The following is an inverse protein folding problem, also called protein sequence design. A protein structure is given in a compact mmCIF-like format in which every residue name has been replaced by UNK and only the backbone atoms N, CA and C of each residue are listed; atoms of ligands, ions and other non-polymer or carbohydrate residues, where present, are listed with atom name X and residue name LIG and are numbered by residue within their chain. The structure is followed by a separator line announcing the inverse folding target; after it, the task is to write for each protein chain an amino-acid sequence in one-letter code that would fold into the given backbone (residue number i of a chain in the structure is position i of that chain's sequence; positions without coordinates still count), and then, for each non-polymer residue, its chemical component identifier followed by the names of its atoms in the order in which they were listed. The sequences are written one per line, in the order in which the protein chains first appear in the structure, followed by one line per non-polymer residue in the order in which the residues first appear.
data_IF_027474366229
#
_entry.id   IF_027474366229
#
_cell.length_a   1.000
_cell.length_b   1.000
_cell.length_c   1.000
_cell.angle_alpha   90.00
_cell.angle_beta   90.00
_cell.angle_gamma   90.00
#
_symmetry.space_group_name_H-M   'P 1'
#
loop_
_entity.id
_entity.type
_entity.pdbx_description
1 polymer ?
#
# COMPACT_ATOMS: atom_id res chain seq x y z
N UNK A 1 0.38 -19.36 -1.76
CA UNK A 1 1.57 -19.28 -1.63
C UNK A 1 2.31 -18.00 -2.37
N UNK A 2 2.80 -17.40 -1.53
CA UNK A 2 3.41 -15.91 -1.61
C UNK A 2 3.52 -15.94 -3.20
N UNK A 3 2.79 -14.69 -3.56
CA UNK A 3 3.22 -13.63 -4.69
C UNK A 3 4.33 -12.96 -3.89
N UNK A 4 6.13 -13.25 -3.34
CA UNK A 4 6.84 -12.18 -3.57
C UNK A 4 7.17 -11.62 -4.39
N UNK A 5 5.95 -10.20 -4.17
CA UNK A 5 6.05 -8.76 -4.79
C UNK A 5 7.67 -9.04 -5.15
N UNK A 6 8.22 -8.89 -6.11
CA UNK A 6 9.38 -9.21 -6.37
C UNK A 6 9.79 -7.58 -6.08
N UNK A 7 11.41 -7.72 -5.64
CA UNK A 7 11.99 -6.23 -5.10
C UNK A 7 11.81 -5.21 -6.41
N UNK A 8 11.58 -5.78 -7.96
CA UNK A 8 11.35 -4.94 -9.08
C UNK A 8 10.09 -4.37 -8.88
N UNK A 9 9.15 -4.79 -8.93
CA UNK A 9 7.86 -4.30 -8.72
C UNK A 9 7.27 -3.16 -8.17
N UNK A 10 8.26 -3.42 -6.50
CA UNK A 10 8.42 -2.34 -5.89
C UNK A 10 9.51 -1.17 -5.77
N UNK A 11 10.57 -1.74 -6.56
CA UNK A 11 10.85 -0.68 -7.46
C UNK A 11 10.53 0.01 -8.05
N UNK A 12 9.63 -0.25 -9.39
CA UNK A 12 8.87 0.16 -10.17
C UNK A 12 7.58 1.16 -9.77
N UNK A 13 7.20 0.27 -9.06
CA UNK A 13 5.89 1.58 -8.11
C UNK A 13 6.95 3.00 -6.96
N UNK A 14 8.22 2.73 -6.42
CA UNK A 14 8.63 3.40 -6.17
C UNK A 14 9.17 4.84 -6.99
N UNK A 15 9.95 4.43 -7.91
CA UNK A 15 10.46 5.13 -9.01
C UNK A 15 9.63 5.86 -9.60
N UNK A 16 8.22 5.28 -10.22
CA UNK A 16 6.91 5.38 -10.97
C UNK A 16 6.11 6.80 -9.84
N UNK A 17 6.40 6.72 -8.37
CA UNK A 17 5.21 8.00 -7.67
C UNK A 17 6.69 8.87 -7.10
N UNK A 18 8.03 8.78 -7.52
CA UNK A 18 9.01 9.28 -7.08
C UNK A 18 9.05 9.68 -4.99
N UNK A 19 8.72 8.61 -4.74
CA UNK A 19 8.68 7.99 -3.31
C UNK A 19 9.61 8.12 -2.95
N UNK A 20 10.65 8.88 -2.24
CA UNK A 20 12.01 9.25 -1.81
C UNK A 20 12.24 7.95 -0.95
N UNK A 21 11.92 7.66 -0.19
CA UNK A 21 11.97 6.20 0.67
C UNK A 21 10.96 5.28 0.59
N UNK A 22 11.14 4.12 0.23
CA UNK A 22 10.28 3.28 0.35
C UNK A 22 10.82 2.69 2.22
N UNK A 23 10.09 2.13 3.05
CA UNK A 23 10.63 1.36 3.95
C UNK A 23 10.14 -0.01 4.12
N UNK A 24 10.38 -0.56 3.81
CA UNK A 24 10.12 -2.32 3.75
C UNK A 24 10.50 -2.81 5.29
N UNK A 25 9.13 -3.24 5.89
CA UNK A 25 8.63 -3.93 6.92
C UNK A 25 8.66 -5.24 6.19
N UNK A 26 9.63 -6.10 6.98
CA UNK A 26 9.29 -7.75 6.73
C UNK A 26 8.76 -8.39 8.04
N UNK A 27 7.26 -8.10 8.22
CA UNK A 27 6.36 -8.78 9.32
C UNK A 27 5.99 -10.41 9.13
N UNK A 28 6.30 -11.36 9.23
CA UNK A 28 6.49 -13.15 9.28
C UNK A 28 5.13 -13.14 9.99
N UNK A 29 4.43 -12.57 11.12
CA UNK A 29 3.56 -13.08 12.31
C UNK A 29 2.32 -12.25 11.29
N UNK A 30 2.00 -11.31 10.41
CA UNK A 30 1.32 -10.44 10.12
C UNK A 30 0.55 -9.48 10.79
N UNK A 31 0.78 -9.97 12.26
CA UNK A 31 0.03 -8.69 13.14
C UNK A 31 0.22 -7.27 12.95
N UNK A 32 1.35 -6.97 12.25
CA UNK A 32 0.91 -5.44 12.22
C UNK A 32 0.40 -5.26 10.77
N UNK A 33 0.07 -5.60 9.91
CA UNK A 33 -0.99 -5.67 8.89
C UNK A 33 -2.59 -5.14 9.56
N UNK A 34 -2.95 -6.53 10.26
CA UNK A 34 -4.10 -7.02 11.05
C UNK A 34 -4.13 -5.42 11.71
N UNK A 35 -3.59 -4.91 12.52
CA UNK A 35 -4.05 -3.55 13.05
C UNK A 35 -5.20 -2.65 12.03
N UNK A 36 -4.20 -2.88 11.06
CA UNK A 36 -4.79 -1.68 9.77
C UNK A 36 -5.84 -2.37 8.89
N UNK A 37 -6.16 -3.35 9.52
CA UNK A 37 -7.42 -4.04 8.70
C UNK A 37 -7.22 -5.04 7.71
N UNK A 38 -6.18 -5.15 7.17
CA UNK A 38 -5.34 -6.22 6.25
C UNK A 38 -5.51 -7.67 6.82
N UNK A 39 -6.44 -8.47 6.28
CA UNK A 39 -6.78 -9.72 6.31
C UNK A 39 -6.58 -10.71 5.25
N UNK A 40 -5.91 -10.02 4.27
CA UNK A 40 -5.86 -11.01 2.91
C UNK A 40 -4.50 -10.38 2.22
N UNK A 41 -3.50 -11.12 1.51
CA UNK A 41 -2.79 -10.72 0.32
C UNK A 41 -3.62 -10.96 -0.64
N UNK A 42 -3.27 -9.88 -1.79
CA UNK A 42 -2.32 -8.65 -1.88
C UNK A 42 -2.97 -7.61 -1.05
N UNK A 43 -2.56 -6.31 -0.52
CA UNK A 43 -3.47 -5.18 -0.23
C UNK A 43 -2.75 -4.40 0.16
N UNK A 44 -3.33 -3.08 -0.28
CA UNK A 44 -2.54 -1.77 -0.21
C UNK A 44 -3.49 -0.72 0.87
N UNK A 45 -2.79 -0.01 1.55
CA UNK A 45 -3.59 0.98 2.04
C UNK A 45 -3.44 2.70 1.98
N UNK A 46 -4.27 3.25 2.03
CA UNK A 46 -3.94 4.93 1.96
C UNK A 46 -4.18 5.21 3.60
N UNK A 47 -3.28 5.85 4.47
CA UNK A 47 -3.34 6.31 5.58
C UNK A 47 -2.87 8.31 5.08
N UNK A 48 -3.49 8.92 6.25
CA UNK A 48 -3.51 10.86 6.01
C UNK A 48 -2.16 10.68 7.56
N UNK A 49 -1.26 11.70 6.80
CA UNK A 49 -0.53 12.06 7.76
C UNK A 49 -0.71 12.03 9.11
N UNK A 50 -1.84 12.35 9.67
CA UNK A 50 -2.20 13.35 10.96
C UNK A 50 -2.95 11.65 11.70
N UNK A 51 -3.02 10.82 11.00
CA UNK A 51 -3.56 9.13 11.45
C UNK A 51 -5.24 9.68 11.87
N UNK A 52 -5.86 10.43 11.60
CA UNK A 52 -7.13 11.36 12.18
C UNK A 52 -8.29 10.23 10.93
N UNK A 53 -8.18 9.89 10.07
CA UNK A 53 -9.23 9.53 9.25
C UNK A 53 -9.18 8.02 8.72
N UNK A 54 -7.91 7.34 10.00
CA UNK A 54 -8.17 5.93 9.77
C UNK A 54 -7.50 5.26 8.56
N UNK A 55 -7.39 3.82 7.96
CA UNK A 55 -7.35 3.53 6.61
C UNK A 55 -8.27 3.24 5.78
N UNK A 56 -7.94 3.47 4.32
CA UNK A 56 -8.26 3.27 3.68
C UNK A 56 -7.94 1.89 2.44
N UNK A 57 -8.34 1.13 2.65
CA UNK A 57 -7.71 -0.53 2.36
C UNK A 57 -7.85 -0.28 0.81
N UNK A 58 -6.97 -0.95 -0.12
CA UNK A 58 -7.01 -1.44 -1.18
C UNK A 58 -7.08 -2.60 -1.81
N UNK A 59 -7.89 -3.86 -2.10
CA UNK A 59 -7.30 -5.04 -2.17
C UNK A 59 -6.97 -5.04 -3.79
N UNK A 60 -5.89 -5.98 -3.96
CA UNK A 60 -5.40 -6.29 -5.48
C UNK A 60 -4.39 -5.42 -6.06
N UNK A 61 -3.81 -5.73 -6.65
CA UNK A 61 -2.74 -5.18 -7.51
C UNK A 61 -2.86 -4.96 -9.13
N UNK A 62 -3.61 -4.21 -9.79
CA UNK A 62 -4.06 -3.76 -10.55
C UNK A 62 -4.53 -2.18 -11.49
N UNK A 63 -4.14 -1.82 -12.23
CA UNK A 63 -3.80 -0.72 -13.20
C UNK A 63 -5.75 0.33 -12.43
N UNK A 64 -6.43 -0.77 -12.36
CA UNK A 64 -7.89 -0.19 -11.51
C UNK A 64 -7.43 0.28 -10.23
N UNK A 65 -7.10 0.10 -9.56
CA UNK A 65 -6.44 -0.04 -7.82
C UNK A 65 -5.40 1.33 -8.01
N UNK A 66 -5.15 1.27 -8.86
CA UNK A 66 -3.74 2.00 -9.02
C UNK A 66 -4.36 3.57 -8.80
N UNK A 67 -5.44 3.78 -10.49
CA UNK A 67 -6.03 4.98 -10.41
C UNK A 67 -7.53 5.28 -9.08
N UNK A 68 -7.50 4.44 -8.46
CA UNK A 68 -8.29 4.55 -7.02
C UNK A 68 -7.51 4.93 -6.37
N UNK A 69 -6.02 5.17 -5.67
CA UNK A 69 -5.61 5.66 -5.50
C UNK A 69 -5.24 6.84 -5.53
N UNK A 70 -4.66 7.15 -6.97
CA UNK A 70 -4.47 8.46 -7.28
C UNK A 70 -5.46 9.25 -6.73
N UNK A 71 -6.74 8.92 -7.84
CA UNK A 71 -7.95 9.43 -7.06
C UNK A 71 -8.38 10.08 -5.47
N UNK A 72 -7.91 8.95 -4.77
CA UNK A 72 -8.65 9.16 -3.46
C UNK A 72 -6.77 10.46 -2.84
N UNK A 73 -5.55 9.79 -3.07
CA UNK A 73 -5.15 11.19 -3.09
C UNK A 73 -5.30 12.41 -3.69
N UNK A 74 -5.48 12.76 -4.86
CA UNK A 74 -6.12 14.27 -5.40
C UNK A 74 -7.80 14.73 -3.98
N UNK A 75 -7.71 13.80 -3.39
CA UNK A 75 -8.76 14.13 -2.25
C UNK A 75 -8.35 14.61 -1.26
N UNK A 76 -7.09 14.43 -0.83
CA UNK A 76 -6.28 15.72 0.08
C UNK A 76 -5.45 16.22 0.25
N UNK A 77 -5.81 16.83 -1.20
CA UNK A 77 -5.29 18.18 -1.45
C UNK A 77 -6.06 18.95 -1.64
#
# INVERSE_FOLDING_TARGET
MGAQDSFDYALEFVTTLKVTTPTMVWDPSFTIWRQYGINVNSSMILLNAELTEGTRPFNGFDSAQQQRIIEALDQFN
#
